data_IF_279869187428
#
_entry.id   IF_279869187428
#
_cell.length_a   1.000
_cell.length_b   1.000
_cell.length_c   1.000
_cell.angle_alpha   90.00
_cell.angle_beta   90.00
_cell.angle_gamma   90.00
#
_symmetry.space_group_name_H-M   'P 1'
#
loop_
_entity.id
_entity.type
_entity.pdbx_description
1 polymer ?
#
# COMPACT_ATOMS: atom_id res chain seq x y z
N UNK A 1 -32.03 4.73 36.35
CA UNK A 1 -31.72 3.45 35.71
C UNK A 1 -30.63 3.87 34.44
N UNK A 2 -29.20 2.94 35.28
CA UNK A 2 -28.50 2.92 34.55
C UNK A 2 -28.16 2.31 33.22
N UNK A 3 -28.36 2.44 31.92
CA UNK A 3 -28.26 1.63 30.90
C UNK A 3 -26.80 0.39 30.88
N UNK A 4 -27.05 -0.36 31.17
CA UNK A 4 -25.62 -1.67 30.83
C UNK A 4 -24.14 -0.69 30.01
N UNK A 5 -23.43 -0.10 30.46
CA UNK A 5 -22.77 -0.01 29.61
C UNK A 5 -22.35 -1.12 28.79
N UNK A 6 -22.84 -0.56 27.37
CA UNK A 6 -22.07 -1.56 26.62
C UNK A 6 -20.53 -1.85 26.32
N UNK A 7 -20.49 -3.15 26.38
CA UNK A 7 -18.88 -3.37 26.79
C UNK A 7 -18.12 -3.34 25.52
N UNK A 8 -17.55 -1.97 25.33
CA UNK A 8 -16.61 -1.78 24.54
C UNK A 8 -15.83 -2.55 24.39
N UNK A 9 -15.34 -3.68 22.88
CA UNK A 9 -14.70 -4.05 22.57
C UNK A 9 -13.56 -3.16 22.52
N UNK A 10 -12.50 -3.35 23.65
CA UNK A 10 -11.05 -2.27 23.60
C UNK A 10 -9.87 -3.05 22.71
N UNK A 11 -8.91 -2.42 21.33
CA UNK A 11 -8.45 -2.89 20.76
C UNK A 11 -6.78 -2.67 21.52
N UNK A 12 -5.70 -3.37 20.92
CA UNK A 12 -4.90 -2.66 21.28
C UNK A 12 -3.23 -3.62 20.21
N UNK A 13 -2.93 -2.91 19.71
CA UNK A 13 -1.52 -3.50 18.54
C UNK A 13 -0.16 -2.83 19.76
N UNK A 14 0.42 -3.61 19.44
CA UNK A 14 1.41 -3.51 20.62
C UNK A 14 2.83 -4.53 19.80
N UNK A 15 3.55 -3.13 19.20
CA UNK A 15 4.82 -3.34 17.92
C UNK A 15 5.99 -2.94 19.05
N UNK A 16 6.74 -4.09 19.43
CA UNK A 16 8.23 -3.90 20.04
C UNK A 16 9.24 -2.57 19.01
N UNK A 17 9.80 -1.73 19.78
CA UNK A 17 10.60 -0.61 19.13
C UNK A 17 11.61 -1.30 17.90
N UNK A 18 12.07 -2.55 18.44
CA UNK A 18 13.11 -3.37 17.56
C UNK A 18 12.51 -3.90 16.52
N UNK A 19 11.36 -4.48 16.76
CA UNK A 19 10.30 -4.77 15.31
C UNK A 19 10.45 -3.63 14.20
N UNK A 20 10.12 -2.26 14.88
CA UNK A 20 9.95 -1.00 13.84
C UNK A 20 10.97 -0.82 13.32
N UNK A 21 12.17 -0.76 14.08
CA UNK A 21 13.38 -0.89 13.64
C UNK A 21 13.69 -1.14 11.93
N UNK A 22 13.63 -2.73 12.32
CA UNK A 22 13.28 -3.80 11.86
C UNK A 22 12.77 -4.00 10.26
N UNK A 23 11.91 -3.14 10.63
CA UNK A 23 10.84 -2.71 9.23
C UNK A 23 11.49 -1.40 8.65
N UNK A 24 12.06 -0.59 9.33
CA UNK A 24 12.53 0.49 8.87
C UNK A 24 13.51 0.21 7.91
N UNK A 25 14.18 -0.61 8.55
CA UNK A 25 15.61 -0.70 7.57
C UNK A 25 15.10 -1.68 6.78
N UNK A 26 14.56 -2.52 6.59
CA UNK A 26 14.14 -3.54 5.45
C UNK A 26 13.45 -2.53 4.60
N UNK A 27 12.69 -1.31 4.62
CA UNK A 27 12.10 -0.34 3.49
C UNK A 27 13.05 0.11 3.07
N UNK A 28 13.86 0.42 3.89
CA UNK A 28 15.16 1.26 3.18
C UNK A 28 16.05 0.49 2.34
N UNK A 29 16.66 -1.23 2.33
CA UNK A 29 17.20 -1.66 1.75
C UNK A 29 16.72 -2.06 0.42
N UNK A 30 14.88 -1.74 0.29
CA UNK A 30 14.10 -2.20 -0.71
C UNK A 30 14.34 -1.04 -1.61
N UNK A 31 14.23 0.15 -1.14
CA UNK A 31 14.36 1.20 -2.08
C UNK A 31 15.91 1.44 -2.51
N UNK A 32 16.75 0.97 -2.16
CA UNK A 32 18.32 0.77 -2.36
C UNK A 32 18.55 -0.36 -3.41
N UNK A 33 17.58 -1.09 -3.29
CA UNK A 33 17.37 -2.56 -4.35
C UNK A 33 16.93 -1.78 -5.70
N UNK A 34 15.74 -1.65 -5.34
CA UNK A 34 14.90 -0.94 -6.60
C UNK A 34 16.03 0.22 -7.35
N UNK A 35 16.20 1.48 -6.23
CA UNK A 35 17.47 2.48 -7.58
C UNK A 35 17.99 1.47 -8.07
N UNK A 36 19.11 0.71 -7.13
CA UNK A 36 19.97 -0.16 -8.14
C UNK A 36 19.76 -0.66 -9.13
N UNK A 37 18.18 -1.45 -9.06
CA UNK A 37 17.57 -2.33 -10.00
C UNK A 37 17.64 -0.91 -11.18
N UNK A 38 16.99 -0.22 -11.19
CA UNK A 38 16.93 0.88 -11.94
C UNK A 38 17.85 1.00 -12.73
N UNK A 39 19.35 1.74 -12.01
CA UNK A 39 20.91 1.78 -12.47
C UNK A 39 20.91 0.42 -13.70
N UNK A 40 20.85 -0.52 -13.25
CA UNK A 40 21.46 -1.99 -13.31
C UNK A 40 20.70 -2.03 -15.35
N UNK A 41 19.13 -1.83 -15.30
CA UNK A 41 18.32 -2.17 -15.98
C UNK A 41 19.20 -1.18 -17.30
N UNK A 42 19.46 -0.16 -17.37
CA UNK A 42 19.77 1.28 -18.32
C UNK A 42 21.21 0.92 -18.46
N UNK A 43 22.13 -0.47 -18.43
CA UNK A 43 23.32 -0.34 -18.67
C UNK A 43 23.47 -1.59 -19.98
N UNK A 44 24.50 -0.85 -21.36
CA UNK A 44 24.39 -1.38 -22.21
C UNK A 44 24.85 -3.00 -22.27
N UNK A 45 26.01 -3.17 -21.56
CA UNK A 45 26.10 -4.53 -21.47
C UNK A 45 24.67 -5.53 -21.16
N UNK A 46 23.80 -5.24 -20.72
CA UNK A 46 22.57 -6.08 -20.32
C UNK A 46 21.88 -6.46 -21.70
N UNK A 47 22.47 -5.73 -22.91
CA UNK A 47 21.61 -6.09 -24.31
C UNK A 47 22.57 -7.46 -24.60
N UNK A 48 23.64 -7.91 -24.18
CA UNK A 48 24.06 -9.65 -24.19
C UNK A 48 23.72 -10.58 -23.13
N UNK A 49 23.28 -10.11 -22.33
CA UNK A 49 22.67 -11.29 -21.07
C UNK A 49 21.08 -12.14 -21.76
N UNK A 50 21.34 -13.34 -20.92
CA UNK A 50 20.64 -13.96 -21.40
C UNK A 50 19.08 -12.82 -21.17
N UNK A 51 18.22 -13.40 -22.09
CA UNK A 51 16.62 -12.76 -21.91
C UNK A 51 15.89 -13.14 -20.61
N UNK A 52 15.99 -14.50 -19.55
CA UNK A 52 15.80 -14.79 -18.27
C UNK A 52 16.36 -13.37 -17.42
N UNK A 53 17.82 -13.04 -17.77
CA UNK A 53 18.79 -12.17 -16.41
C UNK A 53 17.65 -10.73 -17.23
N UNK A 54 17.72 -10.27 -18.48
CA UNK A 54 17.06 -9.36 -18.95
C UNK A 54 15.43 -8.89 -18.34
N UNK A 55 14.81 -9.99 -18.27
CA UNK A 55 13.39 -9.89 -17.51
C UNK A 55 13.35 -9.24 -16.57
N UNK A 56 14.43 -10.28 -15.32
CA UNK A 56 14.23 -10.35 -13.77
C UNK A 56 14.93 -8.19 -13.81
N UNK A 57 15.85 -7.60 -14.77
CA UNK A 57 16.25 -6.48 -14.35
C UNK A 57 15.11 -5.63 -14.52
N UNK A 58 14.67 -6.02 -15.73
CA UNK A 58 13.43 -4.59 -16.49
C UNK A 58 12.15 -4.98 -15.12
N UNK A 59 11.97 -6.01 -14.58
CA UNK A 59 11.17 -5.86 -13.06
C UNK A 59 11.69 -4.70 -11.88
N UNK A 60 12.64 -4.46 -11.75
CA UNK A 60 13.51 -3.45 -10.87
C UNK A 60 13.80 -2.21 -11.30
N UNK A 61 13.59 -2.08 -12.47
CA UNK A 61 13.80 -0.53 -12.99
C UNK A 61 12.50 -0.13 -12.81
N UNK A 62 12.24 1.34 -11.75
CA UNK A 62 11.40 2.26 -11.23
C UNK A 62 10.44 2.75 -12.47
N UNK A 63 11.65 2.82 -13.49
CA UNK A 63 10.98 3.82 -14.91
C UNK A 63 9.92 2.97 -15.85
N UNK A 64 9.60 1.93 -14.88
CA UNK A 64 8.53 0.93 -15.88
C UNK A 64 7.26 0.67 -14.69
N UNK A 65 6.23 1.00 -15.74
CA UNK A 65 4.88 0.05 -15.16
C UNK A 65 4.42 -1.06 -15.31
N UNK A 66 3.42 -1.82 -14.08
CA UNK A 66 3.13 -2.52 -14.05
C UNK A 66 4.39 -3.98 -14.06
N UNK A 67 5.09 -3.68 -12.97
CA UNK A 67 6.56 -4.29 -12.62
C UNK A 67 6.67 -4.37 -11.35
N UNK A 68 7.34 -5.23 -10.36
CA UNK A 68 7.82 -5.50 -9.28
C UNK A 68 7.99 -3.92 -8.39
N UNK A 69 8.46 -3.10 -9.41
CA UNK A 69 9.39 -1.56 -8.79
C UNK A 69 8.23 -0.78 -8.59
N UNK A 70 7.40 -0.62 -9.21
CA UNK A 70 5.86 0.14 -9.01
C UNK A 70 4.56 -0.38 -8.40
N UNK A 71 5.07 -1.72 -8.23
CA UNK A 71 4.23 -2.41 -6.64
C UNK A 71 5.16 -2.19 -5.91
N UNK A 72 5.88 -1.87 -5.14
CA UNK A 72 6.69 -1.44 -4.41
C UNK A 72 6.57 -0.16 -3.86
N UNK A 73 6.98 1.06 -5.14
CA UNK A 73 6.37 2.05 -4.36
C UNK A 73 4.70 2.27 -4.08
N UNK A 74 3.86 1.83 -5.10
CA UNK A 74 2.29 1.42 -4.66
C UNK A 74 2.35 1.17 -3.16
N UNK A 75 2.49 0.25 -3.02
CA UNK A 75 2.48 -0.74 -1.50
C UNK A 75 3.07 0.41 -0.47
N UNK A 76 4.05 0.85 -0.60
CA UNK A 76 4.93 2.37 -0.01
C UNK A 76 3.82 2.77 0.33
N UNK A 77 3.10 3.38 -0.72
CA UNK A 77 2.33 4.58 -0.18
C UNK A 77 0.79 3.71 0.52
N UNK A 78 0.34 3.17 0.31
CA UNK A 78 -0.63 2.23 0.24
C UNK A 78 -0.29 2.28 2.09
N UNK A 79 0.93 1.94 2.68
CA UNK A 79 1.99 1.82 3.85
C UNK A 79 1.67 3.26 5.07
N UNK A 80 1.94 4.42 3.95
CA UNK A 80 2.24 5.35 4.58
C UNK A 80 0.47 5.56 5.05
N UNK A 81 -0.26 5.51 4.08
CA UNK A 81 -1.51 5.30 4.25
C UNK A 81 -2.66 5.28 5.81
N UNK A 82 -2.42 3.70 5.69
CA UNK A 82 -2.50 2.95 6.99
C UNK A 82 -1.47 3.95 8.23
N UNK A 83 -0.86 3.83 8.21
CA UNK A 83 0.19 4.63 9.21
C UNK A 83 -0.68 5.81 9.50
N UNK A 84 -0.73 7.30 8.52
CA UNK A 84 -1.32 8.54 9.03
C UNK A 84 -2.74 8.04 9.52
N UNK A 85 -3.40 7.29 8.78
CA UNK A 85 -5.01 7.22 9.72
C UNK A 85 -5.29 6.46 10.82
N UNK A 86 -3.33 5.61 11.18
CA UNK A 86 -3.33 5.35 12.75
C UNK A 86 -3.04 6.41 13.90
N UNK A 87 -1.92 7.29 12.86
CA UNK A 87 -2.02 8.74 13.80
C UNK A 87 -2.99 9.25 14.00
N UNK A 88 -4.48 9.38 13.21
CA UNK A 88 -5.86 10.11 13.25
C UNK A 88 -6.33 9.37 14.42
N UNK A 89 -6.31 8.36 14.07
CA UNK A 89 -7.10 7.23 15.32
C UNK A 89 -6.25 7.92 16.74
N UNK A 90 -4.95 7.53 16.86
CA UNK A 90 -3.90 8.21 18.40
C UNK A 90 -4.49 9.72 18.55
N UNK A 91 -4.16 10.40 18.09
CA UNK A 91 -4.55 11.85 17.93
C UNK A 91 -5.66 12.23 18.70
N UNK A 92 -7.15 11.96 17.98
CA UNK A 92 -8.15 11.82 17.95
C UNK A 92 -8.66 11.55 19.06
N UNK A 93 -8.26 10.52 19.97
CA UNK A 93 -8.55 9.84 21.08
C UNK A 93 -8.45 10.62 22.29
N UNK A 94 -6.82 11.40 21.69
CA UNK A 94 -6.47 12.20 23.02
C UNK A 94 -6.70 13.70 23.02
N UNK A 95 -8.10 13.78 22.29
CA UNK A 95 -8.33 15.23 21.50
C UNK A 95 -9.60 15.78 22.64
N UNK A 96 -9.25 16.55 23.91
CA UNK A 96 -10.38 17.13 24.38
C UNK A 96 -11.21 18.17 23.54
N UNK A 97 -10.72 19.23 22.41
CA UNK A 97 -11.61 20.12 22.11
C UNK A 97 -12.00 19.34 20.55
N UNK A 98 -12.84 20.36 20.78
CA UNK A 98 -13.29 20.33 18.61
C UNK A 98 -12.82 20.33 17.68
N UNK A 99 -11.98 21.72 18.10
CA UNK A 99 -11.10 22.26 17.44
C UNK A 99 -9.82 21.46 16.78
N UNK A 100 -9.56 20.87 18.15
CA UNK A 100 -8.46 19.54 18.38
C UNK A 100 -8.72 18.38 17.43
N UNK A 101 -10.42 18.13 17.77
CA UNK A 101 -10.67 16.89 16.78
C UNK A 101 -10.82 17.74 15.10
N UNK A 102 -10.74 18.20 14.84
CA UNK A 102 -11.35 18.84 13.74
C UNK A 102 -9.49 18.90 13.04
N UNK A 103 -8.82 19.45 13.46
CA UNK A 103 -7.40 19.95 13.04
C UNK A 103 -6.44 18.41 12.75
N UNK A 104 -6.74 17.38 13.77
CA UNK A 104 -6.54 15.98 13.15
C UNK A 104 -7.11 15.36 12.50
N UNK A 105 -8.29 15.66 11.98
CA UNK A 105 -8.86 15.18 10.75
C UNK A 105 -8.54 15.29 9.36
N UNK A 106 -7.47 16.57 9.16
CA UNK A 106 -6.38 16.46 8.64
C UNK A 106 -5.69 15.28 8.62
N UNK A 107 -5.58 14.36 9.28
CA UNK A 107 -4.95 13.09 9.03
C UNK A 107 -5.50 12.18 8.16
N UNK A 108 -6.63 12.68 8.09
CA UNK A 108 -7.52 11.49 7.14
C UNK A 108 -6.96 12.10 5.61
N UNK A 109 -7.23 13.05 4.99
CA UNK A 109 -7.02 14.03 4.05
C UNK A 109 -5.33 13.38 3.12
N UNK A 110 -4.67 13.33 4.55
CA UNK A 110 -2.99 12.91 4.34
C UNK A 110 -3.38 11.18 4.16
N UNK A 111 -3.96 10.58 4.67
CA UNK A 111 -4.28 8.54 4.45
C UNK A 111 -5.00 8.88 3.30
N UNK A 112 -6.09 9.98 2.42
CA UNK A 112 -6.51 9.42 1.62
C UNK A 112 -5.70 10.00 0.55
N UNK A 113 -4.74 10.76 0.21
CA UNK A 113 -3.63 11.26 -0.49
C UNK A 113 -2.74 10.38 -0.59
N UNK A 114 -1.67 9.46 0.12
CA UNK A 114 -1.48 8.79 0.10
C UNK A 114 -1.81 7.02 -0.74
N UNK A 115 -2.89 6.92 0.09
CA UNK A 115 -4.22 6.02 -0.89
C UNK A 115 -4.42 6.08 -2.37
N UNK A 116 -4.96 7.51 -2.92
CA UNK A 116 -4.77 8.04 -4.19
C UNK A 116 -3.21 7.67 -4.86
N UNK A 117 -2.27 7.66 -4.33
CA UNK A 117 -1.03 7.85 -4.47
C UNK A 117 -0.67 6.56 -5.10
N UNK A 118 -0.98 5.70 -3.81
CA UNK A 118 -1.06 3.89 -3.92
C UNK A 118 -1.64 3.25 -5.42
N UNK A 119 -2.98 4.28 -5.27
CA UNK A 119 -3.82 3.62 -6.63
C UNK A 119 -3.02 4.25 -8.04
N UNK A 120 -2.34 5.56 -8.00
CA UNK A 120 -1.99 6.12 -9.00
C UNK A 120 -0.97 5.62 -9.84
N UNK A 121 0.15 5.30 -8.80
CA UNK A 121 1.63 4.76 -8.95
C UNK A 121 1.03 3.21 -9.46
N UNK A 122 -0.16 2.54 -9.50
CA UNK A 122 -0.84 1.23 -10.30
C UNK A 122 -1.10 1.66 -11.95
N UNK A 123 -1.98 2.86 -11.74
CA UNK A 123 -2.92 3.42 -12.86
C UNK A 123 -2.05 4.40 -13.55
N UNK A 124 -1.31 4.97 -13.51
CA UNK A 124 -0.04 5.60 -13.98
C UNK A 124 -0.69 6.79 -14.31
N UNK A 125 -2.34 7.34 -13.80
CA UNK A 125 -2.67 8.87 -13.94
C UNK A 125 -2.47 9.89 -13.93
N UNK A 126 -1.71 9.90 -13.46
CA UNK A 126 -0.68 10.99 -13.17
C UNK A 126 0.22 11.35 -14.87
N UNK A 127 -0.02 10.35 -15.47
CA UNK A 127 0.77 10.42 -17.00
C UNK A 127 -0.15 11.00 -17.51
N UNK A 128 -1.71 10.93 -17.36
CA UNK A 128 -2.91 11.01 -18.57
C UNK A 128 -3.55 12.54 -18.40
N UNK A 129 -3.17 12.55 -17.02
CA UNK A 129 -4.20 13.59 -15.91
C UNK A 129 -4.37 14.89 -16.68
N UNK A 130 -3.22 15.68 -17.31
CA UNK A 130 -3.36 16.98 -18.16
C UNK A 130 -3.89 16.51 -19.34
N UNK A 131 -4.22 15.80 -19.79
CA UNK A 131 -5.15 15.14 -21.21
C UNK A 131 -6.24 14.83 -21.33
N UNK A 132 -6.61 15.34 -19.79
CA UNK A 132 -8.23 15.01 -19.75
C UNK A 132 -9.30 15.93 -20.12
N UNK A 133 -10.33 15.45 -20.42
CA UNK A 133 -11.48 16.77 -20.87
C UNK A 133 -11.61 17.55 -19.61
N UNK A 134 -11.94 17.87 -18.60
CA UNK A 134 -12.22 18.47 -17.64
C UNK A 134 -10.71 19.47 -17.74
N UNK A 135 -9.70 19.07 -17.89
CA UNK A 135 -8.01 20.27 -17.57
C UNK A 135 -8.61 20.45 -19.33
N UNK A 136 -8.22 20.32 -19.98
CA UNK A 136 -8.41 20.41 -21.50
C UNK A 136 -9.41 21.61 -21.60
N UNK A 137 -10.73 21.73 -21.39
CA UNK A 137 -11.83 23.05 -20.87
C UNK A 137 -11.47 23.81 -20.09
N UNK A 138 -10.74 23.84 -18.88
CA UNK A 138 -10.17 25.10 -17.89
C UNK A 138 -9.03 25.86 -18.71
N UNK A 139 -8.15 25.38 -19.85
CA UNK A 139 -7.70 26.56 -21.09
C UNK A 139 -7.73 25.85 -22.16
N UNK A 140 -7.34 27.10 -23.02
CA UNK A 140 -7.55 26.86 -24.65
C UNK A 140 -6.41 26.63 -25.24
N UNK A 141 -5.17 25.52 -24.29
CA UNK A 141 -3.60 25.42 -24.60
C UNK A 141 -3.71 24.05 -23.89
N UNK A 142 -2.70 22.68 -24.47
CA UNK A 142 -2.32 21.68 -23.87
C UNK A 142 -1.53 21.86 -22.52
N UNK A 143 -0.76 23.16 -22.55
CA UNK A 143 0.05 23.42 -21.36
C UNK A 143 -0.54 23.75 -20.14
N UNK A 144 -1.88 24.40 -20.34
CA UNK A 144 -2.63 25.14 -19.21
C UNK A 144 -3.37 24.30 -18.34
N UNK A 145 -3.68 23.01 -18.74
CA UNK A 145 -4.22 21.81 -17.74
C UNK A 145 -3.01 20.95 -16.87
N UNK A 146 -1.93 21.36 -17.18
CA UNK A 146 -0.57 20.56 -16.24
C UNK A 146 -0.57 21.84 -15.69
N UNK A 147 -0.43 22.92 -15.81
CA UNK A 147 0.20 23.87 -14.72
C UNK A 147 -1.40 23.76 -13.52
N UNK A 148 -2.78 23.94 -14.03
CA UNK A 148 -3.40 23.53 -12.92
C UNK A 148 -2.98 22.18 -11.97
N UNK A 149 -2.54 21.11 -12.61
CA UNK A 149 -2.14 19.64 -11.70
C UNK A 149 -1.26 20.36 -10.88
N UNK A 150 -0.31 20.93 -10.92
CA UNK A 150 1.24 21.47 -10.48
C UNK A 150 0.90 22.11 -9.56
N UNK A 151 0.24 23.18 -9.74
CA UNK A 151 -1.00 24.34 -8.55
C UNK A 151 -1.40 23.16 -7.38
N UNK A 152 -2.62 22.89 -7.98
CA UNK A 152 -2.82 21.64 -7.07
C UNK A 152 -2.11 20.60 -6.25
N UNK A 153 -0.84 20.16 -6.89
CA UNK A 153 0.13 19.48 -6.27
C UNK A 153 0.59 20.26 -5.06
N UNK A 154 1.34 21.74 -5.45
CA UNK A 154 1.97 22.20 -4.75
C UNK A 154 0.96 23.36 -3.59
N UNK A 155 -0.34 23.23 -3.93
CA UNK A 155 -1.29 23.69 -2.55
C UNK A 155 -1.33 22.47 -1.96
N UNK A 156 -1.27 21.01 -2.22
CA UNK A 156 -1.41 19.61 -1.17
C UNK A 156 -0.57 19.98 -0.38
N UNK A 157 0.92 20.17 -1.10
CA UNK A 157 2.40 19.97 -0.42
C UNK A 157 2.62 21.08 0.42
N UNK A 158 1.86 22.55 0.50
CA UNK A 158 1.60 22.92 1.40
C UNK A 158 0.96 22.97 2.73
N UNK A 159 -0.08 22.88 2.08
CA UNK A 159 -1.27 22.28 3.62
C UNK A 159 -0.33 21.56 4.05
N UNK A 160 0.72 20.21 3.89
CA UNK A 160 1.12 19.19 4.51
C UNK A 160 2.16 19.62 5.22
N UNK A 161 3.14 20.34 4.72
CA UNK A 161 3.81 21.60 5.25
C UNK A 161 3.55 21.94 6.22
N UNK A 162 2.77 22.88 6.16
CA UNK A 162 2.11 23.86 7.73
C UNK A 162 1.03 22.67 8.39
N UNK A 163 0.58 21.88 7.98
CA UNK A 163 -0.30 20.85 9.56
C UNK A 163 1.18 20.39 9.89
N UNK A 164 1.76 19.75 9.14
CA UNK A 164 3.35 18.97 9.88
C UNK A 164 4.03 19.94 10.76
N UNK A 165 4.25 21.21 10.49
CA UNK A 165 5.37 22.43 11.84
C UNK A 165 4.02 22.44 12.58
N UNK A 166 2.80 22.80 12.08
CA UNK A 166 2.27 22.70 13.80
C UNK A 166 2.09 21.45 14.44
N UNK A 167 1.73 20.39 13.64
CA UNK A 167 1.54 19.26 14.83
C UNK A 167 3.14 18.72 15.08
N UNK A 168 4.46 18.52 14.46
CA UNK A 168 5.49 17.99 15.11
C UNK A 168 6.34 19.15 15.38
N UNK A 169 6.23 20.43 15.46
CA UNK A 169 7.00 21.40 16.32
C UNK A 169 7.16 21.38 17.37
N UNK A 170 7.32 20.09 18.25
CA UNK A 170 7.68 19.59 20.05
C UNK A 170 8.62 18.00 19.56
N UNK A 171 8.44 17.58 18.17
CA UNK A 171 9.15 16.58 17.63
C UNK A 171 9.69 16.67 16.98
N UNK A 172 11.38 17.24 17.00
CA UNK A 172 12.27 18.09 15.63
C UNK A 172 12.74 17.20 14.78
N UNK A 173 12.85 15.70 15.10
CA UNK A 173 13.27 14.55 13.92
C UNK A 173 12.00 14.37 13.57
N UNK A 174 11.23 14.20 13.91
CA UNK A 174 9.58 13.84 13.11
C UNK A 174 9.19 14.92 11.89
N UNK A 175 9.55 16.38 12.57
CA UNK A 175 9.55 17.26 11.77
C UNK A 175 10.78 17.20 10.40
N UNK A 176 11.46 17.47 10.63
CA UNK A 176 12.57 17.38 9.78
C UNK A 176 12.27 15.75 8.61
N UNK A 177 12.19 15.06 9.12
CA UNK A 177 11.78 13.95 8.34
C UNK A 177 10.51 14.14 7.39
N UNK A 178 9.46 14.67 7.97
CA UNK A 178 8.46 15.00 6.90
C UNK A 178 8.65 15.84 6.32
N UNK A 179 9.72 16.96 6.37
CA UNK A 179 9.78 18.20 5.84
C UNK A 179 10.34 17.63 4.69
N UNK A 180 11.68 16.98 4.48
CA UNK A 180 12.68 16.39 3.82
C UNK A 180 11.39 15.74 2.93
N UNK A 181 10.68 14.26 3.58
CA UNK A 181 9.63 14.09 2.52
C UNK A 181 8.73 14.50 1.43
N UNK A 182 8.33 15.74 1.81
CA UNK A 182 7.22 16.55 1.20
C UNK A 182 8.16 17.37 0.60
N UNK A 183 9.45 17.92 0.99
CA UNK A 183 10.00 18.42 -0.27
C UNK A 183 10.56 17.92 -1.60
N UNK A 184 10.69 16.29 -1.00
CA UNK A 184 11.09 15.66 -2.20
C UNK A 184 10.44 15.02 -2.95
N UNK A 185 9.10 14.76 -2.67
CA UNK A 185 8.26 14.73 -2.83
C UNK A 185 7.60 15.81 -3.81
N UNK A 186 7.90 17.13 -3.66
CA UNK A 186 7.13 18.08 -4.28
C UNK A 186 8.59 18.36 -5.40
N UNK A 187 9.52 17.58 -5.72
CA UNK A 187 10.92 17.89 -6.32
C UNK A 187 10.14 17.43 -7.75
N UNK A 188 9.70 16.12 -7.83
CA UNK A 188 9.21 15.18 -8.81
C UNK A 188 9.02 16.33 -10.40
N UNK A 189 7.36 16.94 -10.08
CA UNK A 189 7.73 17.74 -11.06
C UNK A 189 8.17 18.78 -11.57
N UNK A 190 9.41 19.24 -10.45
CA UNK A 190 10.29 20.09 -11.09
C UNK A 190 11.20 19.51 -11.97
N UNK A 191 11.92 18.05 -11.47
CA UNK A 191 12.57 17.41 -12.20
C UNK A 191 12.30 16.72 -13.23
N UNK A 192 10.94 16.40 -13.69
CA UNK A 192 10.50 16.19 -14.73
C UNK A 192 10.23 17.51 -16.03
N UNK A 193 10.00 18.65 -15.45
CA UNK A 193 9.63 19.83 -15.97
C UNK A 193 11.53 20.03 -16.52
N UNK A 194 12.33 19.80 -15.43
CA UNK A 194 13.63 20.30 -16.13
C UNK A 194 14.30 19.22 -17.05
N UNK A 195 13.85 18.17 -17.52
CA UNK A 195 14.69 16.74 -18.30
C UNK A 195 13.22 17.18 -19.57
N UNK A 196 12.32 17.43 -19.39
CA UNK A 196 11.67 17.56 -20.42
C UNK A 196 11.92 19.18 -21.57
N UNK A 197 11.88 20.07 -20.93
CA UNK A 197 13.08 21.31 -20.69
C UNK A 197 14.85 20.70 -21.54
N UNK A 198 15.33 20.05 -21.48
CA UNK A 198 16.48 19.87 -21.40
C UNK A 198 16.07 19.05 -23.39
N UNK A 199 15.59 17.91 -23.05
CA UNK A 199 15.20 17.60 -24.18
C UNK A 199 14.43 18.60 -25.85
N UNK A 200 14.09 19.43 -25.11
CA UNK A 200 13.68 20.50 -26.19
C UNK A 200 14.94 21.20 -26.35
N UNK A 201 15.38 21.33 -25.64
CA UNK A 201 16.30 22.36 -26.07
C UNK A 201 18.02 21.60 -26.25
N UNK A 202 17.46 20.02 -26.80
CA UNK A 202 18.94 19.29 -27.26
C UNK A 202 19.05 19.94 -28.65
N UNK A 203 20.26 20.16 -29.25
CA UNK A 203 20.74 20.14 -30.53
C UNK A 203 19.91 19.18 -31.81
N UNK A 204 19.66 18.13 -30.76
CA UNK A 204 19.29 17.18 -31.45
C UNK A 204 18.26 16.23 -30.56
N UNK A 205 16.87 16.85 -30.38
CA UNK A 205 15.84 16.09 -29.67
C UNK A 205 15.88 14.21 -30.21
N UNK A 206 15.80 13.63 -31.37
CA UNK A 206 16.20 12.51 -31.26
C UNK A 206 17.07 11.95 -30.93
N UNK A 207 18.17 12.26 -30.69
CA UNK A 207 19.49 11.70 -30.17
C UNK A 207 19.90 11.72 -29.10
N UNK A 208 18.86 12.52 -28.39
CA UNK A 208 19.31 13.56 -26.72
C UNK A 208 18.72 11.56 -26.12
N UNK A 209 19.48 11.13 -24.98
CA UNK A 209 19.40 10.55 -23.64
C UNK A 209 19.37 11.35 -22.86
N UNK A 210 18.41 10.88 -21.69
CA UNK A 210 17.83 10.91 -20.60
C UNK A 210 19.55 10.67 -19.85
N UNK A 211 19.96 11.72 -19.63
CA UNK A 211 21.15 11.28 -18.43
C UNK A 211 20.80 10.52 -17.06
N UNK A 212 21.84 9.47 -16.88
CA UNK A 212 21.15 8.22 -16.15
C UNK A 212 21.36 8.98 -14.81
N UNK A 213 21.82 10.00 -14.03
CA UNK A 213 21.66 10.65 -13.22
C UNK A 213 20.02 11.30 -12.70
N UNK A 214 19.75 12.03 -13.59
CA UNK A 214 18.73 12.90 -13.49
C UNK A 214 17.09 11.64 -13.18
N UNK A 215 17.54 10.09 -13.79
CA UNK A 215 16.57 9.41 -13.76
C UNK A 215 16.47 8.81 -12.33
N UNK A 216 17.84 8.55 -12.03
CA UNK A 216 17.60 7.91 -10.21
C UNK A 216 17.45 9.25 -9.50
N UNK A 217 17.91 10.38 -10.04
CA UNK A 217 17.66 11.14 -8.89
C UNK A 217 16.21 11.12 -9.00
N UNK A 218 15.38 11.27 -9.73
CA UNK A 218 13.45 11.36 -9.74
C UNK A 218 13.24 10.02 -9.37
N UNK A 219 13.51 9.28 -10.09
CA UNK A 219 13.02 7.59 -8.71
C UNK A 219 13.56 7.83 -7.55
N UNK A 220 14.80 8.02 -7.20
CA UNK A 220 14.99 8.32 -5.96
C UNK A 220 14.27 9.24 -4.63
N UNK A 221 13.93 10.34 -5.50
CA UNK A 221 13.71 11.37 -4.42
C UNK A 221 11.70 10.76 -4.53
N UNK A 222 11.36 9.98 -5.22
CA UNK A 222 9.76 9.39 -4.82
C UNK A 222 9.79 8.39 -3.72
N UNK A 223 10.70 7.06 -4.28
CA UNK A 223 10.58 6.32 -3.11
C UNK A 223 11.23 6.48 -1.65
N UNK A 224 12.25 7.49 -2.10
CA UNK A 224 12.79 8.48 -0.91
C UNK A 224 12.11 9.25 0.13
N UNK A 225 11.57 9.98 -0.46
CA UNK A 225 9.84 10.80 0.01
C UNK A 225 9.08 10.25 0.73
N UNK A 226 8.68 8.78 0.45
CA UNK A 226 8.02 8.28 0.89
C UNK A 226 8.50 7.10 1.76
N UNK A 227 9.40 6.81 2.27
CA UNK A 227 10.49 6.53 2.73
C UNK A 227 10.52 7.62 4.23
N UNK A 228 10.94 8.66 4.26
CA UNK A 228 11.15 9.52 4.89
C UNK A 228 9.56 9.89 5.84
N UNK A 229 8.40 9.98 5.23
CA UNK A 229 6.93 9.89 5.09
C UNK A 229 6.56 8.79 6.50
N UNK A 230 6.98 7.64 5.78
CA UNK A 230 6.60 6.37 6.46
C UNK A 230 7.77 6.06 8.07
N UNK A 231 8.66 6.62 8.37
CA UNK A 231 9.96 6.58 9.37
C UNK A 231 9.25 7.51 10.16
N UNK A 232 8.65 9.16 9.62
CA UNK A 232 8.26 10.10 10.37
C UNK A 232 7.13 9.62 11.14
N UNK A 233 5.99 9.08 10.56
CA UNK A 233 4.86 8.88 11.10
C UNK A 233 5.01 7.95 11.72
N UNK A 234 5.51 6.81 11.64
CA UNK A 234 6.14 5.64 12.71
C UNK A 234 6.90 5.64 14.08
N UNK A 235 7.89 7.06 13.77
CA UNK A 235 8.64 7.87 14.87
C UNK A 235 7.07 8.51 15.90
N UNK A 236 6.50 9.37 15.18
CA UNK A 236 5.60 10.30 15.48
C UNK A 236 4.61 8.92 16.60
N UNK A 237 4.56 8.07 16.08
CA UNK A 237 3.23 7.30 16.60
C UNK A 237 4.27 6.56 18.06
N UNK A 238 5.13 6.05 17.89
CA UNK A 238 6.14 5.86 18.70
C UNK A 238 6.42 7.03 20.26
N UNK A 239 6.78 8.11 19.69
CA UNK A 239 6.66 8.94 20.54
C UNK A 239 5.61 9.61 21.42
N UNK A 240 4.46 8.98 20.72
CA UNK A 240 3.31 9.04 21.56
C UNK A 240 2.62 7.95 22.58
N UNK A 241 3.57 6.94 22.51
CA UNK A 241 3.49 6.21 23.20
C UNK A 241 2.87 5.66 25.04
N UNK A 242 2.58 4.99 25.46
CA UNK A 242 2.61 4.55 27.13
C UNK A 242 3.55 3.51 27.51
N UNK A 243 4.51 4.25 28.59
CA UNK A 243 5.31 3.09 29.13
C UNK A 243 4.70 2.14 30.04
N UNK A 244 4.75 0.84 29.42
CA UNK A 244 4.21 -0.33 30.30
C UNK A 244 5.08 -0.56 31.86
N UNK A 245 4.46 -1.20 32.97
CA UNK A 245 4.66 -1.84 34.02
C UNK A 245 6.45 -2.15 34.02
N UNK A 246 6.46 -2.71 32.83
CA UNK A 246 7.80 -3.71 32.73
C UNK A 246 8.70 -2.92 32.22
N UNK A 247 8.61 -1.53 31.89
CA UNK A 247 9.97 -0.68 30.93
C UNK A 247 9.68 -0.81 29.65
N UNK A 248 9.10 -2.23 29.30
CA UNK A 248 9.45 -2.33 27.70
C UNK A 248 8.57 -1.19 27.26
N UNK A 249 9.10 -0.83 26.15
CA UNK A 249 7.98 0.49 25.27
C UNK A 249 7.09 -0.55 24.14
N UNK A 250 6.14 -0.10 24.09
CA UNK A 250 5.02 -0.62 23.28
C UNK A 250 4.13 0.46 22.85
N UNK A 251 3.98 0.99 21.72
CA UNK A 251 2.65 1.73 21.12
C UNK A 251 1.58 0.80 21.66
N UNK A 252 0.24 1.44 22.28
CA UNK A 252 -0.80 0.73 22.73
C UNK A 252 -1.69 1.90 22.34
N UNK A 253 -2.59 1.15 20.91
CA UNK A 253 -3.98 1.79 20.62
C UNK A 253 -5.09 1.34 20.91
N UNK A 254 -5.82 1.93 21.85
CA UNK A 254 -7.38 1.59 22.46
C UNK A 254 -8.16 1.90 21.60
N UNK A 255 -9.17 1.53 20.58
CA UNK A 255 -10.19 1.56 19.64
C UNK A 255 -11.35 0.61 20.36
N UNK A 256 -12.28 1.21 20.55
CA UNK A 256 -13.78 1.03 20.78
C UNK A 256 -14.06 0.05 19.69
N UNK A 257 -14.30 -0.83 19.39
CA UNK A 257 -15.43 -1.13 18.17
C UNK A 257 -16.61 -1.36 17.83
N UNK A 258 -17.32 -0.45 17.12
CA UNK A 258 -19.03 -0.94 17.27
C UNK A 258 -19.50 -2.33 16.35
N UNK A 259 -20.55 -2.71 16.88
CA UNK A 259 -21.24 -4.13 16.50
C UNK A 259 -21.00 -4.23 14.96
N UNK A 260 -20.91 -2.79 14.69
CA UNK A 260 -21.22 -2.43 12.58
C UNK A 260 -20.08 -2.78 12.32
N UNK A 261 -18.66 -2.64 12.54
CA UNK A 261 -17.44 -3.02 12.60
C UNK A 261 -17.08 -4.44 11.27
N UNK A 262 -18.36 -5.61 11.47
CA UNK A 262 -17.83 -6.39 10.59
C UNK A 262 -18.68 -5.70 8.84
N UNK A 263 -20.15 -5.36 9.30
CA UNK A 263 -20.45 -4.52 8.29
C UNK A 263 -19.87 -3.65 7.50
N UNK A 264 -19.19 -2.89 8.23
CA UNK A 264 -18.63 -1.91 7.26
C UNK A 264 -17.41 -2.25 6.53
N UNK A 265 -16.62 -3.55 7.39
CA UNK A 265 -15.33 -3.69 6.42
C UNK A 265 -16.01 -4.84 5.19
N UNK A 266 -17.14 -5.55 5.31
CA UNK A 266 -18.07 -6.15 4.26
C UNK A 266 -18.25 -4.96 2.85
N UNK A 267 -18.88 -3.79 3.64
CA UNK A 267 -19.27 -2.66 2.60
C UNK A 267 -18.32 -2.69 1.85
N UNK A 268 -16.94 -2.03 2.41
CA UNK A 268 -15.69 -1.56 1.98
C UNK A 268 -15.30 -2.71 1.07
N UNK A 269 -15.12 -3.61 1.14
CA UNK A 269 -15.15 -4.69 0.40
C UNK A 269 -15.76 -4.79 -1.11
N UNK A 270 -17.04 -4.30 -1.18
CA UNK A 270 -17.73 -4.51 -2.34
C UNK A 270 -17.67 -2.96 -2.86
N UNK A 271 -17.73 -1.92 -2.06
CA UNK A 271 -17.35 -0.60 -2.50
C UNK A 271 -16.59 -0.63 -3.40
N UNK A 272 -15.23 -1.03 -3.04
CA UNK A 272 -13.77 -1.35 -3.71
C UNK A 272 -14.04 -2.31 -4.91
N UNK A 273 -14.88 -3.15 -4.44
CA UNK A 273 -15.36 -4.26 -5.78
C UNK A 273 -15.82 -3.57 -6.86
N UNK A 274 -16.78 -2.92 -6.85
CA UNK A 274 -17.87 -1.63 -7.30
C UNK A 274 -16.86 -0.83 -8.44
N UNK A 275 -16.17 -0.32 -7.84
CA UNK A 275 -14.79 0.36 -8.13
C UNK A 275 -14.17 -0.12 -8.82
N UNK A 276 -13.77 -0.95 -8.62
CA UNK A 276 -13.15 -2.14 -9.53
C UNK A 276 -13.59 -1.95 -11.24
N UNK A 277 -14.89 -2.05 -11.12
CA UNK A 277 -15.64 -2.53 -12.31
C UNK A 277 -15.94 -1.26 -13.21
N UNK A 278 -16.01 -0.11 -12.32
CA UNK A 278 -15.99 1.22 -13.06
C UNK A 278 -14.50 1.64 -13.45
N UNK A 279 -13.40 1.16 -13.31
CA UNK A 279 -12.40 1.52 -13.52
C UNK A 279 -11.98 0.60 -14.67
N UNK A 280 -12.68 -0.57 -14.46
CA UNK A 280 -12.30 -1.24 -16.02
C UNK A 280 -13.22 -0.79 -17.14
N UNK A 281 -14.49 -0.16 -17.04
CA UNK A 281 -15.31 0.14 -17.75
C UNK A 281 -14.91 1.56 -18.33
N UNK A 282 -14.34 2.36 -17.54
CA UNK A 282 -13.78 3.89 -17.95
C UNK A 282 -12.35 3.81 -17.98
N UNK A 283 -11.92 2.93 -18.83
CA UNK A 283 -10.55 2.96 -19.28
C UNK A 283 -9.78 4.36 -19.76
N UNK A 284 -9.05 4.67 -18.82
CA UNK A 284 -8.44 5.96 -18.97
C UNK A 284 -7.32 5.92 -19.88
N UNK A 285 -7.37 5.27 -21.32
CA UNK A 285 -6.61 4.98 -22.15
C UNK A 285 -6.51 5.94 -23.27
N UNK A 286 -5.12 6.88 -23.03
CA UNK A 286 -4.96 7.57 -24.10
C UNK A 286 -4.37 6.46 -25.51
N UNK A 287 -4.61 6.46 -26.50
CA UNK A 287 -4.87 6.13 -27.57
C UNK A 287 -2.94 6.54 -27.94
N UNK A 288 -1.85 5.56 -28.27
CA UNK A 288 -0.77 5.96 -28.09
C UNK A 288 0.34 5.81 -27.26
N UNK A 289 0.35 5.77 -26.38
CA UNK A 289 0.80 5.49 -25.20
C UNK A 289 0.94 3.91 -25.06
N UNK A 290 2.36 3.25 -25.00
CA UNK A 290 2.54 1.68 -24.63
C UNK A 290 2.51 1.39 -23.07
N UNK A 291 2.94 2.56 -22.02
CA UNK A 291 3.08 2.07 -20.62
C UNK A 291 2.46 2.96 -20.33
N UNK A 292 0.62 2.34 -20.38
CA UNK A 292 -0.24 2.80 -19.74
C UNK A 292 -0.51 1.92 -18.17
N UNK A 293 -0.35 2.32 -16.85
CA UNK A 293 -0.66 1.22 -15.63
C UNK A 293 -2.21 0.64 -16.16
N UNK A 294 -2.28 -0.15 -14.84
CA UNK A 294 -3.33 -0.80 -15.10
C UNK A 294 -3.71 -1.26 -13.67
N UNK A 295 -4.70 0.42 -13.73
CA UNK A 295 -4.94 0.70 -12.39
C UNK A 295 -6.07 -0.52 -11.83
N UNK A 296 -6.59 -1.46 -12.20
CA UNK A 296 -7.09 -2.78 -12.21
C UNK A 296 -6.50 -3.74 -11.67
N UNK A 297 -5.01 -4.02 -11.37
CA UNK A 297 -4.45 -4.77 -10.48
C UNK A 297 -3.86 -4.59 -8.72
N UNK A 298 -4.41 -2.83 -9.15
CA UNK A 298 -4.38 -2.66 -7.63
C UNK A 298 -5.36 -3.68 -6.60
N UNK A 299 -6.57 -3.46 -6.65
CA UNK A 299 -7.01 -4.24 -6.00
C UNK A 299 -7.08 -5.44 -5.63
N UNK A 300 -6.83 -6.87 -6.19
CA UNK A 300 -6.12 -7.93 -5.66
C UNK A 300 -4.87 -7.39 -5.00
N UNK A 301 -4.01 -6.84 -5.26
CA UNK A 301 -2.95 -6.75 -5.10
C UNK A 301 -2.94 -5.71 -3.35
N UNK A 302 -3.62 -4.69 -3.15
CA UNK A 302 -4.08 -4.24 -1.77
C UNK A 302 -4.90 -5.19 -0.88
N UNK A 303 -5.87 -5.87 -1.76
CA UNK A 303 -6.45 -6.94 -0.90
C UNK A 303 -5.37 -8.11 -0.03
N UNK A 304 -4.18 -8.63 -1.59
CA UNK A 304 -3.64 -9.86 -0.50
C UNK A 304 -1.93 -8.57 0.30
N UNK A 305 -2.02 -7.65 -0.04
CA UNK A 305 -0.69 -7.40 0.60
C UNK A 305 -1.58 -6.38 2.49
N UNK A 306 -2.85 -6.75 2.42
CA UNK A 306 -3.28 -6.46 3.75
C UNK A 306 -3.63 -7.62 4.22
N UNK A 307 -3.70 -8.93 3.50
CA UNK A 307 -3.82 -9.95 4.22
C UNK A 307 -2.25 -10.16 4.76
N UNK A 308 -1.36 -9.91 4.49
CA UNK A 308 0.13 -10.30 4.16
C UNK A 308 0.28 -9.05 5.67
N UNK A 309 -0.22 -8.25 6.03
CA UNK A 309 -0.11 -7.21 6.81
C UNK A 309 -0.69 -7.94 8.12
N UNK A 310 -1.93 -8.82 8.00
CA UNK A 310 -2.52 -9.13 9.15
C UNK A 310 -2.10 -10.27 9.73
N UNK A 311 -1.31 -11.42 8.82
CA UNK A 311 -0.68 -12.40 8.95
C UNK A 311 0.56 -11.98 9.96
N UNK A 312 1.27 -10.88 9.79
CA UNK A 312 2.31 -10.75 10.35
C UNK A 312 2.26 -10.00 11.70
N UNK A 313 0.71 -9.29 11.65
CA UNK A 313 -0.04 -8.96 12.88
C UNK A 313 0.14 -10.54 13.95
N UNK A 314 -0.90 -11.25 13.30
CA UNK A 314 -1.20 -12.32 14.04
C UNK A 314 0.28 -13.23 14.74
N UNK A 315 1.21 -13.24 13.46
CA UNK A 315 2.84 -13.95 14.23
C UNK A 315 2.98 -13.03 15.45
N UNK A 316 3.01 -11.81 15.39
CA UNK A 316 3.61 -10.81 16.30
C UNK A 316 3.07 -10.94 17.77
N UNK A 317 1.53 -10.59 16.88
CA UNK A 317 0.46 -10.90 18.74
C UNK A 317 0.34 -12.09 19.39
N UNK A 318 0.65 -13.04 19.07
CA UNK A 318 0.14 -14.76 19.59
C UNK A 318 1.75 -15.05 20.00
N UNK A 319 2.90 -14.51 19.49
CA UNK A 319 4.20 -15.24 19.69
C UNK A 319 4.07 -16.64 20.52
N UNK A 320 3.76 -16.10 22.42
CA UNK A 320 3.95 -17.72 23.66
C UNK A 320 2.62 -18.23 23.18
N UNK A 321 1.83 -18.35 22.28
CA UNK A 321 1.05 -19.26 22.68
C UNK A 321 0.23 -20.00 21.75
N UNK A 322 1.04 -19.98 20.26
CA UNK A 322 0.33 -20.42 19.19
C UNK A 322 1.11 -21.59 18.29
N UNK A 323 2.54 -22.35 18.86
CA UNK A 323 3.16 -23.15 18.46
C UNK A 323 3.05 -23.56 16.95
N UNK A 324 2.12 -24.43 16.08
CA UNK A 324 2.57 -24.53 14.90
C UNK A 324 1.80 -23.88 13.92
N UNK A 325 0.74 -22.54 14.51
CA UNK A 325 -0.57 -21.68 13.87
C UNK A 325 0.32 -20.36 14.02
N UNK A 326 1.93 -20.21 14.22
CA UNK A 326 2.22 -19.59 13.85
C UNK A 326 3.69 -19.77 12.77
N UNK A 327 4.09 -21.05 12.48
CA UNK A 327 4.11 -21.31 11.17
C UNK A 327 3.37 -21.12 10.00
N UNK A 328 2.01 -20.80 10.21
CA UNK A 328 1.43 -21.02 9.81
C UNK A 328 1.15 -19.86 8.54
N UNK A 329 0.96 -18.61 10.03
CA UNK A 329 0.73 -17.51 9.61
C UNK A 329 1.90 -17.06 8.84
N UNK A 330 3.52 -17.12 8.83
CA UNK A 330 4.61 -17.14 8.43
C UNK A 330 4.37 -16.93 7.02
N UNK A 331 4.03 -18.56 7.06
CA UNK A 331 3.91 -18.84 5.59
C UNK A 331 2.77 -18.83 4.56
N UNK A 332 1.76 -17.83 5.39
CA UNK A 332 0.41 -17.35 4.36
C UNK A 332 1.12 -15.99 4.60
N UNK A 333 1.79 -14.97 5.43
CA UNK A 333 2.02 -13.89 4.73
C UNK A 333 2.96 -14.04 3.75
N UNK A 334 4.23 -14.88 3.60
CA UNK A 334 5.01 -14.64 2.36
C UNK A 334 3.53 -15.27 1.16
N UNK A 335 2.90 -15.91 1.19
CA UNK A 335 2.53 -16.45 0.29
C UNK A 335 1.29 -14.63 -0.43
N UNK A 336 0.50 -14.56 0.77
CA UNK A 336 -0.35 -13.08 0.27
C UNK A 336 0.96 -11.74 -0.49
N UNK A 337 2.07 -11.71 0.57
CA UNK A 337 3.19 -11.03 -0.31
C UNK A 337 3.56 -11.56 -1.46
N UNK A 338 3.46 -12.43 -1.70
CA UNK A 338 3.91 -13.11 -3.17
C UNK A 338 2.70 -12.90 -4.24
N UNK A 339 1.46 -12.92 -3.75
CA UNK A 339 0.63 -12.86 -5.14
C UNK A 339 0.10 -11.39 -4.58
N UNK A 340 0.33 -10.89 -3.83
CA UNK A 340 0.30 -8.69 -3.98
C UNK A 340 1.46 -8.43 -5.19
N UNK A 341 2.76 -8.94 -5.03
CA UNK A 341 3.62 -8.65 -6.08
C UNK A 341 3.11 -9.00 -7.47
N UNK A 342 2.34 -10.48 -7.43
CA UNK A 342 2.10 -11.37 -8.57
C UNK A 342 0.68 -10.61 -9.77
N UNK A 343 0.09 -10.15 -8.38
CA UNK A 343 -0.96 -9.15 -9.34
C UNK A 343 -0.78 -8.05 -9.80
N UNK A 344 0.33 -6.86 -8.85
CA UNK A 344 0.23 -5.90 -9.27
C UNK A 344 1.39 -5.52 -10.07
N UNK A 345 2.58 -6.54 -10.20
CA UNK A 345 3.84 -6.38 -11.27
C UNK A 345 2.85 -7.16 -12.87
N UNK A 346 1.54 -7.12 -12.81
CA UNK A 346 0.84 -7.97 -13.83
C UNK A 346 1.51 -9.34 -14.48
N UNK A 347 1.94 -9.96 -13.80
CA UNK A 347 2.83 -11.36 -14.01
C UNK A 347 2.02 -12.34 -14.79
N UNK A 348 0.59 -12.42 -13.91
CA UNK A 348 -0.43 -13.29 -14.67
C UNK A 348 -0.78 -13.14 -16.25
N UNK A 349 -0.03 -12.25 -16.92
CA UNK A 349 -0.09 -11.74 -18.19
C UNK A 349 1.38 -12.64 -19.29
N UNK A 350 2.03 -12.62 -18.82
CA UNK A 350 3.09 -13.67 -18.86
C UNK A 350 2.92 -15.18 -19.45
N UNK A 351 2.54 -15.73 -20.36
CA UNK A 351 2.49 -16.81 -20.94
C UNK A 351 3.72 -17.74 -21.47
N UNK A 352 4.40 -17.12 -21.54
CA UNK A 352 5.64 -17.92 -22.50
C UNK A 352 7.21 -17.82 -21.51
N UNK A 353 7.03 -17.09 -21.27
CA UNK A 353 8.55 -16.93 -20.32
C UNK A 353 8.46 -17.90 -19.23
N UNK A 354 9.47 -17.79 -18.13
CA UNK A 354 9.73 -18.35 -17.03
C UNK A 354 8.66 -18.01 -15.80
N UNK A 355 8.48 -16.97 -15.91
CA UNK A 355 7.51 -16.12 -15.12
C UNK A 355 6.08 -16.77 -15.28
N UNK A 356 5.79 -17.44 -16.29
CA UNK A 356 4.63 -17.75 -16.52
C UNK A 356 4.89 -19.38 -15.91
N UNK A 357 5.72 -19.97 -14.76
CA UNK A 357 4.99 -20.80 -13.69
C UNK A 357 5.21 -20.21 -12.38
N UNK A 358 5.30 -19.10 -12.16
CA UNK A 358 5.01 -18.50 -10.79
C UNK A 358 3.51 -18.46 -10.65
N UNK A 359 2.81 -18.41 -11.26
CA UNK A 359 1.18 -18.63 -11.28
C UNK A 359 1.26 -20.19 -10.80
N UNK A 360 1.52 -21.05 -11.12
CA UNK A 360 0.80 -22.37 -10.61
C UNK A 360 2.38 -22.68 -9.67
N UNK A 361 3.71 -22.18 -9.59
CA UNK A 361 3.65 -22.50 -7.88
C UNK A 361 3.32 -21.43 -6.84
N UNK A 362 2.51 -20.31 -7.21
CA UNK A 362 1.79 -19.73 -5.82
C UNK A 362 0.58 -20.61 -5.90
N UNK A 363 -0.29 -21.38 -7.15
CA UNK A 363 -1.18 -22.00 -6.68
C UNK A 363 -1.48 -22.91 -5.93
N UNK A 364 -0.08 -23.86 -6.37
CA UNK A 364 -0.06 -24.93 -5.46
C UNK A 364 0.14 -24.80 -3.69
N UNK A 365 0.88 -23.52 -3.70
CA UNK A 365 1.25 -23.02 -2.33
C UNK A 365 0.12 -22.57 -1.54
N UNK A 366 -0.72 -22.02 -2.55
CA UNK A 366 -2.33 -21.81 -1.90
C UNK A 366 -3.47 -22.96 -1.47
N UNK A 367 -3.34 -24.31 -2.37
CA UNK A 367 -3.69 -25.27 -2.06
C UNK A 367 -3.53 -25.74 -1.10
N UNK A 368 -2.33 -26.14 -0.68
CA UNK A 368 -1.28 -26.52 0.30
C UNK A 368 -1.67 -26.04 1.80
N UNK A 369 -1.53 -24.32 1.70
CA UNK A 369 -1.41 -23.60 3.00
C UNK A 369 -2.79 -23.25 3.14
N UNK A 370 -3.59 -23.41 2.13
CA UNK A 370 -5.22 -22.83 2.32
C UNK A 370 -5.83 -24.51 3.20
N UNK A 371 -5.03 -25.40 2.77
CA UNK A 371 -5.77 -26.95 3.11
C UNK A 371 -5.59 -26.67 4.80
N UNK A 372 -4.19 -26.52 4.94
CA UNK A 372 -3.65 -26.54 6.29
C UNK A 372 -4.34 -25.34 7.37
N UNK A 373 -4.65 -24.33 6.72
CA UNK A 373 -5.74 -23.16 7.67
C UNK A 373 -6.88 -23.97 7.86
N UNK A 374 -7.97 -25.23 6.42
CA UNK A 374 -9.03 -25.23 6.89
C UNK A 374 -8.98 -26.49 7.82
N UNK A 375 -7.91 -26.99 8.18
CA UNK A 375 -7.83 -28.20 9.05
C UNK A 375 -7.61 -27.60 10.60
N UNK A 376 -6.89 -26.65 10.74
CA UNK A 376 -6.59 -25.74 12.00
C UNK A 376 -7.46 -24.63 12.41
N UNK A 377 -7.86 -23.72 11.38
CA UNK A 377 -8.53 -22.44 11.75
C UNK A 377 -10.34 -23.60 12.00
N UNK A 378 -10.43 -22.88 13.42
CA UNK A 378 -11.83 -23.67 13.50
C UNK A 378 -13.02 -22.45 13.56
N UNK A 379 -14.58 -23.10 12.89
CA UNK A 379 -15.27 -22.34 12.32
C UNK A 379 -15.85 -22.45 11.70
N UNK A 380 -17.47 -23.08 10.75
CA UNK A 380 -17.23 -23.69 9.66
C UNK A 380 -17.69 -22.39 9.09
N UNK A 381 -18.12 -21.14 8.73
CA UNK A 381 -18.44 -20.50 8.26
C UNK A 381 -16.62 -19.65 7.54
N UNK A 382 -15.39 -19.89 8.73
CA UNK A 382 -14.21 -19.49 8.39
C UNK A 382 -13.41 -20.25 7.11
N UNK A 383 -14.02 -22.21 7.41
CA UNK A 383 -13.51 -23.12 6.73
C UNK A 383 -14.11 -22.41 5.18
N UNK A 384 -15.73 -22.05 5.26
CA UNK A 384 -15.69 -21.85 3.94
C UNK A 384 -15.00 -21.01 2.77
N UNK A 385 -15.00 -19.26 3.79
CA UNK A 385 -14.71 -18.39 2.98
C UNK A 385 -13.09 -18.85 2.75
N UNK A 386 -12.24 -19.76 3.73
CA UNK A 386 -10.69 -19.74 3.29
C UNK A 386 -11.14 -20.83 1.56
N UNK A 387 -12.06 -21.58 1.68
CA UNK A 387 -12.07 -22.72 0.34
C UNK A 387 -12.73 -21.43 -0.71
N UNK A 388 -13.65 -20.36 -0.60
CA UNK A 388 -13.58 -19.51 -1.04
C UNK A 388 -12.31 -18.98 -2.16
N UNK A 389 -11.87 -18.62 -1.05
CA UNK A 389 -10.25 -17.72 -1.02
C UNK A 389 -9.56 -18.87 -2.22
N UNK A 390 -9.22 -20.32 -1.88
CA UNK A 390 -8.53 -20.91 -2.55
C UNK A 390 -9.30 -21.01 -4.37
N UNK A 391 -10.57 -21.66 -4.41
CA UNK A 391 -11.42 -21.54 -5.48
C UNK A 391 -11.32 -20.74 -6.45
N UNK A 392 -11.55 -19.46 -5.99
CA UNK A 392 -11.92 -18.10 -6.70
C UNK A 392 -9.78 -17.84 -6.87
N UNK A 393 -9.34 -18.21 -6.26
CA UNK A 393 -7.54 -17.98 -6.65
C UNK A 393 -7.35 -18.89 -7.73
N UNK A 394 -7.74 -20.55 -7.79
CA UNK A 394 -7.90 -21.65 -9.18
C UNK A 394 -8.45 -20.41 -10.27
N UNK A 395 -9.44 -20.14 -10.18
CA UNK A 395 -10.10 -19.58 -11.44
C UNK A 395 -9.34 -18.21 -12.06
N UNK A 396 -8.90 -17.50 -11.02
CA UNK A 396 -8.18 -16.48 -11.52
C UNK A 396 -6.75 -16.69 -12.56
N UNK A 397 -5.97 -18.12 -12.23
CA UNK A 397 -4.91 -18.58 -12.93
C UNK A 397 -5.31 -19.26 -14.55
N UNK A 398 -6.54 -19.89 -14.65
CA UNK A 398 -7.28 -20.08 -16.03
C UNK A 398 -8.18 -18.69 -16.37
N UNK A 399 -8.09 -17.44 -16.05
CA UNK A 399 -8.61 -16.37 -16.55
C UNK A 399 -7.70 -15.61 -16.72
N UNK A 400 -7.49 -15.13 -18.08
CA UNK A 400 -6.84 -13.93 -18.53
C UNK A 400 -7.48 -13.10 -18.17
N UNK A 401 -7.02 -11.83 -18.55
CA UNK A 401 -7.13 -9.97 -18.25
C UNK A 401 -7.64 -9.46 -16.88
N UNK A 402 -8.99 -8.54 -16.96
CA UNK A 402 -9.40 -8.11 -16.31
C UNK A 402 -10.19 -9.75 -15.24
N UNK A 403 -11.03 -10.92 -16.12
CA UNK A 403 -11.04 -11.79 -15.26
C UNK A 403 -10.22 -11.92 -14.20
N UNK A 404 -8.95 -12.57 -14.34
CA UNK A 404 -8.13 -12.64 -13.33
C UNK A 404 -8.22 -12.06 -12.27
N UNK A 405 -7.76 -10.57 -12.25
CA UNK A 405 -8.54 -9.32 -11.73
C UNK A 405 -9.43 -9.37 -10.55
N UNK A 406 -9.74 -9.53 -10.95
CA UNK A 406 -11.63 -10.20 -10.46
C UNK A 406 -11.62 -10.88 -9.24
N UNK A 407 -11.10 -12.22 -10.30
CA UNK A 407 -11.04 -13.07 -9.15
C UNK A 407 -10.16 -13.43 -8.00
N UNK A 408 -9.03 -12.62 -8.44
CA UNK A 408 -7.64 -12.74 -7.44
C UNK A 408 -8.58 -11.61 -6.60
N UNK A 409 -9.03 -11.07 -6.63
CA UNK A 409 -10.10 -9.45 -5.83
C UNK A 409 -11.01 -10.12 -4.84
N UNK A 410 -11.99 -11.06 -5.78
CA UNK A 410 -12.67 -11.75 -4.61
C UNK A 410 -12.21 -13.36 -3.80
N UNK A 411 -11.02 -13.70 -4.53
CA UNK A 411 -10.11 -14.32 -3.68
C UNK A 411 -10.10 -14.20 -2.39
N UNK A 412 -8.87 -12.82 -2.31
CA UNK A 412 -8.54 -12.03 -0.78
C UNK A 412 -9.58 -11.56 -0.24
N UNK A 413 -10.38 -11.48 -0.35
CA UNK A 413 -11.78 -10.53 -0.03
C UNK A 413 -12.36 -11.78 1.13
N UNK A 414 -12.63 -12.82 -0.03
CA UNK A 414 -12.48 -14.25 1.13
C UNK A 414 -11.75 -13.81 2.08
N UNK A 415 -10.70 -14.76 2.12
CA UNK A 415 -9.25 -14.80 3.21
C UNK A 415 -9.33 -13.43 4.24
N UNK A 416 -9.45 -12.07 3.68
CA UNK A 416 -9.52 -11.14 4.55
C UNK A 416 -11.21 -11.29 5.26
N UNK A 417 -12.40 -11.60 5.23
CA UNK A 417 -13.53 -11.81 6.08
C UNK A 417 -12.90 -12.79 6.91
N UNK A 418 -12.35 -14.14 6.17
CA UNK A 418 -12.12 -15.51 7.05
C UNK A 418 -11.12 -15.14 8.00
N UNK A 419 -10.44 -14.14 8.18
CA UNK A 419 -9.24 -13.66 9.06
C UNK A 419 -9.62 -12.40 10.14
N UNK A 420 -10.96 -11.93 9.63
CA UNK A 420 -11.59 -10.83 10.50
C UNK A 420 -12.08 -11.97 11.69
N UNK A 421 -13.06 -12.90 11.19
CA UNK A 421 -14.07 -13.72 11.54
C UNK A 421 -12.85 -14.87 12.66
N UNK A 422 -12.27 -15.13 12.23
CA UNK A 422 -10.60 -15.99 12.48
C UNK A 422 -10.13 -15.40 13.82
N UNK A 423 -10.36 -14.22 13.79
CA UNK A 423 -9.69 -13.04 15.04
C UNK A 423 -10.54 -12.57 15.84
N UNK A 424 -11.89 -12.46 15.70
CA UNK A 424 -13.05 -12.54 16.63
C UNK A 424 -12.97 -13.70 17.78
N UNK A 425 -13.05 -14.85 16.57
CA UNK A 425 -12.79 -16.46 17.54
C UNK A 425 -12.04 -16.18 18.57
N UNK A 426 -10.50 -15.84 18.23
CA UNK A 426 -9.05 -15.82 19.36
C UNK A 426 -9.48 -14.92 20.35
N UNK A 427 -10.19 -13.74 20.17
CA UNK A 427 -10.44 -13.08 21.55
C UNK A 427 -11.85 -13.25 22.03
N UNK A 428 -12.45 -14.40 22.35
CA UNK A 428 -13.43 -15.01 22.94
C UNK A 428 -12.79 -15.95 23.57
N UNK A 429 -12.13 -16.93 23.04
CA UNK A 429 -10.84 -17.89 23.42
C UNK A 429 -10.10 -17.29 24.64
N UNK A 430 -9.65 -15.63 24.79
CA UNK A 430 -8.86 -15.61 25.67
C UNK A 430 -9.65 -14.59 26.95
N UNK A 431 -10.05 -15.39 27.86
CA UNK A 431 -10.96 -15.30 29.48
C UNK A 431 -10.32 -14.00 29.46
N UNK A 432 -10.89 -12.73 29.56
CA UNK A 432 -10.64 -11.38 30.32
C UNK A 432 -9.91 -10.11 29.39
N UNK A 433 -9.19 -10.62 28.54
CA UNK A 433 -8.74 -9.36 27.68
C UNK A 433 -9.01 -9.21 26.26
N UNK A 434 -10.45 -8.18 25.73
CA UNK A 434 -10.54 -7.77 24.31
C UNK A 434 -9.51 -7.25 24.18
N UNK A 435 -9.24 -7.48 22.60
CA UNK A 435 -8.09 -7.09 21.60
C UNK A 435 -8.81 -6.67 20.04
N UNK A 436 -9.06 -6.23 19.21
CA UNK A 436 -10.03 -6.45 18.20
C UNK A 436 -9.22 -5.18 17.14
N UNK A 437 -8.59 -5.73 15.89
CA UNK A 437 -7.56 -5.50 14.96
C UNK A 437 -8.75 -4.86 13.72
N UNK A 438 -7.47 -3.76 13.45
CA UNK A 438 -8.26 -2.65 12.48
C UNK A 438 -7.54 -3.61 10.94
N UNK A 439 -8.98 -4.10 10.59
CA UNK A 439 -9.22 -4.35 9.38
C UNK A 439 -9.17 -3.34 8.59
N UNK A 440 -8.62 -3.01 7.60
CA UNK A 440 -8.65 -1.94 6.65
C UNK A 440 -8.55 -0.46 7.23
N UNK A 441 -8.36 0.55 7.11
CA UNK A 441 -8.46 1.91 6.57
C UNK A 441 -9.17 2.45 5.51
N UNK A 442 -10.32 1.97 5.83
CA UNK A 442 -11.44 2.36 4.75
C UNK A 442 -12.89 2.46 5.68
N UNK A 443 -12.76 3.75 6.27
CA UNK A 443 -13.94 4.70 5.95
C UNK A 443 -13.93 6.29 6.41
N UNK A 444 -13.77 6.70 5.68
CA UNK A 444 -13.78 8.41 5.63
C UNK A 444 -15.90 8.32 5.62
N UNK A 445 -16.59 8.72 6.52
CA UNK A 445 -17.64 9.51 6.71
C UNK A 445 -18.21 7.90 8.03
#
# INVERSE_FOLDING_TARGET
MNLPKEQTEIFSVKISVQNVYRICLGVFCCNLFFLFGTWLSKQTFLESAKFSVQLIIVLLDLTNENIVASWYASMLYFSIAIIAFLCFLIDNQHSETLANKVFNSLWIIISAIFFTLSFDEMGSFHEVIGETALLKKLGDGISTGWYLFYAFIAIIGLIMLLFFFVKFRRYKIVLSLSFIGVILLLSNPFQEQYEMSSWQNAPNPATWKRPMLFLLIEEGSEIFASFFLFVSFIVYLLKKRTVSSMGQMFIKMEFALSKHFLGYQVFTIIALGILMQVVYHYPWTISGRSDTGLPQNWFPCIASFSAFIICLYFDFSFKKKMGFLRSIYIILAFVCLSTSIYFGSNMYYYDTTFIAKIKFMLFGAIILIGTIAILEFKGYIIRVLILGWITFFALSIYCTDFNATVCGYVSFSFLLIAFLLHYKRLLLLKDGYHYIVLFFPFFLI
#
